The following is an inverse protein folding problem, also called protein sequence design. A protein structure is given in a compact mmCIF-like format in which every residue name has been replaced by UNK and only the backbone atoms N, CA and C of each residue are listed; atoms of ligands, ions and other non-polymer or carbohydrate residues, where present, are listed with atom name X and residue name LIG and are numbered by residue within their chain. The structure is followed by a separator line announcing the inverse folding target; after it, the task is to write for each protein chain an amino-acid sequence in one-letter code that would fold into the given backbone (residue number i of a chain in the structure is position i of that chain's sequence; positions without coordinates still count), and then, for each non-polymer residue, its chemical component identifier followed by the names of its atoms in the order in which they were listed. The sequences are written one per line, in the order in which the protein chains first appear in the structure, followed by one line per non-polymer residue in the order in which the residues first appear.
data_IF_138433185285
#
_entry.id   IF_138433185285
#
_cell.length_a   1.000
_cell.length_b   1.000
_cell.length_c   1.000
_cell.angle_alpha   90.00
_cell.angle_beta   90.00
_cell.angle_gamma   90.00
#
_symmetry.space_group_name_H-M   'P 1'
#
loop_
_entity.id
_entity.type
_entity.pdbx_description
1 polymer ?
#
# COMPACT_ATOMS: atom_id res chain seq x y z
N UNK A 1 13.72 -4.35 -10.01
CA UNK A 1 14.03 -3.30 -10.43
C UNK A 1 15.02 -2.33 -9.62
N UNK A 2 15.64 -1.46 -10.16
CA UNK A 2 16.27 -0.16 -9.26
C UNK A 2 15.03 0.56 -9.23
N UNK A 3 14.55 1.11 -8.29
CA UNK A 3 13.75 2.74 -7.84
C UNK A 3 14.30 3.76 -8.30
N UNK A 4 12.87 3.91 -9.19
CA UNK A 4 13.43 5.52 -10.06
C UNK A 4 13.63 5.24 -11.47
N UNK A 5 13.70 3.99 -11.83
CA UNK A 5 14.00 3.42 -13.07
C UNK A 5 12.75 2.90 -13.90
N UNK A 6 12.29 3.46 -15.39
CA UNK A 6 11.36 2.58 -16.55
C UNK A 6 11.68 1.64 -16.31
N UNK A 7 10.70 0.73 -16.44
CA UNK A 7 10.88 -0.75 -16.83
C UNK A 7 9.75 -0.70 -18.47
N UNK A 8 11.01 -1.52 -19.21
CA UNK A 8 9.64 -1.38 -20.88
C UNK A 8 9.73 -3.44 -20.67
N UNK A 9 8.15 -2.79 -21.31
CA UNK A 9 7.80 -4.89 -21.86
C UNK A 9 7.52 -5.10 -22.47
N UNK A 10 7.87 -5.68 -23.96
CA UNK A 10 7.26 -5.98 -24.75
C UNK A 10 6.11 -7.07 -25.06
N UNK A 11 5.11 -7.09 -25.76
CA UNK A 11 4.31 -7.66 -25.34
C UNK A 11 3.80 -8.64 -26.91
N UNK A 12 3.90 -9.98 -27.70
CA UNK A 12 3.56 -10.03 -29.19
C UNK A 12 2.31 -11.02 -28.93
N UNK A 13 1.21 -10.63 -29.46
CA UNK A 13 0.12 -11.54 -29.53
C UNK A 13 -0.65 -11.59 -31.02
N UNK A 14 -0.64 -12.87 -31.36
CA UNK A 14 -1.00 -13.66 -32.40
C UNK A 14 -2.06 -13.17 -33.26
N UNK A 15 -2.98 -12.68 -32.77
CA UNK A 15 -4.44 -12.11 -33.50
C UNK A 15 -4.74 -10.96 -32.19
N UNK A 16 -5.01 -9.71 -33.12
CA UNK A 16 -5.89 -9.06 -31.76
C UNK A 16 -7.75 -9.38 -31.91
N UNK A 17 -8.18 -8.97 -31.08
CA UNK A 17 -9.85 -8.86 -30.98
C UNK A 17 -10.50 -8.30 -32.09
N UNK A 18 -11.45 -8.85 -32.27
CA UNK A 18 -12.10 -7.84 -33.06
C UNK A 18 -13.03 -6.59 -31.84
N UNK A 19 -12.55 -5.64 -31.87
CA UNK A 19 -12.81 -4.96 -31.01
C UNK A 19 -12.09 -3.52 -31.52
N UNK A 20 -12.95 -2.50 -30.53
CA UNK A 20 -12.10 -1.09 -30.83
C UNK A 20 -11.14 -0.34 -30.00
N UNK A 21 -11.21 -0.82 -28.90
CA UNK A 21 -10.71 -0.76 -27.46
C UNK A 21 -9.99 -2.06 -27.34
N UNK A 22 -8.86 -2.15 -26.53
CA UNK A 22 -8.54 -2.82 -25.78
C UNK A 22 -7.42 -2.36 -24.85
N UNK A 23 -8.22 -2.57 -23.05
CA UNK A 23 -7.59 -1.97 -22.12
C UNK A 23 -6.91 -3.06 -21.52
N UNK A 24 -5.39 -3.02 -20.97
CA UNK A 24 -4.26 -3.70 -20.52
C UNK A 24 -4.27 -3.34 -18.71
N UNK A 25 -4.76 -4.39 -18.53
CA UNK A 25 -4.93 -3.91 -16.78
C UNK A 25 -3.51 -4.75 -16.36
N UNK A 26 -3.39 -4.30 -15.89
CA UNK A 26 -1.44 -4.55 -14.92
C UNK A 26 -1.47 -4.16 -13.60
N UNK A 27 -0.71 -4.91 -12.97
CA UNK A 27 -0.68 -5.57 -11.47
C UNK A 27 0.84 -5.42 -11.28
N UNK A 28 1.46 -4.20 -10.93
CA UNK A 28 3.01 -3.73 -10.45
C UNK A 28 3.14 -4.54 -9.32
N UNK A 29 3.89 -5.65 -8.72
CA UNK A 29 4.22 -6.11 -7.75
C UNK A 29 5.62 -5.69 -7.28
N UNK A 30 5.54 -5.32 -5.64
CA UNK A 30 7.36 -4.72 -5.41
C UNK A 30 7.99 -5.85 -4.44
N UNK A 31 9.18 -5.79 -4.53
CA UNK A 31 9.80 -6.35 -2.95
C UNK A 31 9.34 -6.19 -2.04
N UNK A 32 9.14 -4.66 -1.60
CA UNK A 32 8.62 -4.69 -0.15
C UNK A 32 7.20 -5.31 0.34
N UNK A 33 6.39 -5.54 -0.85
CA UNK A 33 4.95 -6.80 -0.43
C UNK A 33 3.70 -5.33 -1.59
N UNK A 34 3.64 -3.88 -1.79
CA UNK A 34 3.10 -3.32 -2.15
C UNK A 34 2.73 -4.06 -3.87
N UNK A 35 1.68 -3.73 -3.81
CA UNK A 35 1.13 -3.92 -5.64
C UNK A 35 0.13 -2.73 -5.74
N UNK A 36 0.89 -1.75 -7.28
CA UNK A 36 0.14 -1.22 -7.69
C UNK A 36 -0.80 -1.58 -8.62
N UNK A 37 -2.27 -1.34 -8.86
CA UNK A 37 -3.15 -2.01 -9.75
C UNK A 37 -4.06 -0.93 -10.65
N UNK A 38 -3.42 -0.96 -12.18
CA UNK A 38 -3.56 0.09 -13.02
C UNK A 38 -4.67 -0.85 -13.35
N UNK A 39 -6.18 -0.74 -12.66
CA UNK A 39 -7.23 -1.61 -13.71
C UNK A 39 -8.57 -0.60 -14.01
N UNK A 40 -8.39 0.77 -13.41
CA UNK A 40 -9.64 1.22 -13.23
C UNK A 40 -9.32 1.29 -15.28
N UNK A 41 -10.90 1.80 -15.66
CA UNK A 41 -11.09 1.86 -16.73
C UNK A 41 -11.19 3.24 -17.31
N UNK A 42 -11.81 3.67 -16.18
CA UNK A 42 -11.63 5.94 -16.61
C UNK A 42 -10.81 6.51 -15.99
N UNK A 43 -9.89 7.88 -17.40
CA UNK A 43 -9.11 8.68 -16.35
C UNK A 43 -9.43 9.03 -15.48
N UNK A 44 -8.69 9.16 -14.12
CA UNK A 44 -8.94 9.90 -13.40
C UNK A 44 -8.70 11.24 -13.69
N UNK A 45 -10.23 11.45 -12.92
CA UNK A 45 -10.64 13.08 -13.18
C UNK A 45 -10.08 13.88 -12.39
N UNK A 46 -8.94 13.90 -11.28
CA UNK A 46 -7.91 14.55 -10.62
C UNK A 46 -6.51 14.51 -11.20
N UNK A 47 -6.12 15.57 -11.29
CA UNK A 47 -4.88 15.96 -11.98
C UNK A 47 -3.51 15.35 -11.67
N UNK A 48 -3.47 14.26 -10.62
CA UNK A 48 -2.84 12.94 -10.57
C UNK A 48 -2.82 11.94 -11.50
N UNK A 49 -1.74 11.12 -11.87
CA UNK A 49 -1.96 9.83 -12.69
C UNK A 49 -1.99 9.04 -11.92
N UNK A 50 -3.85 8.66 -11.57
CA UNK A 50 -4.24 7.66 -11.32
C UNK A 50 -3.82 6.46 -11.88
N UNK A 51 -4.73 5.20 -11.19
CA UNK A 51 -4.26 4.29 -11.91
C UNK A 51 -5.24 3.04 -12.99
N UNK A 52 -5.62 4.54 -13.86
CA UNK A 52 -5.84 3.79 -14.75
C UNK A 52 -5.30 2.91 -16.22
N UNK A 53 -5.46 2.00 -16.27
CA UNK A 53 -4.83 0.82 -17.15
C UNK A 53 -4.85 1.22 -18.36
N UNK A 54 -3.89 1.06 -19.32
CA UNK A 54 -3.38 1.70 -20.28
C UNK A 54 -4.70 0.83 -21.65
N UNK A 55 -5.03 1.65 -22.95
CA UNK A 55 -5.62 1.38 -23.38
C UNK A 55 -5.05 1.24 -24.82
N UNK A 56 -5.24 0.42 -25.14
CA UNK A 56 -5.04 0.38 -26.82
C UNK A 56 -6.57 0.86 -27.90
N UNK A 57 -6.35 1.56 -28.97
CA UNK A 57 -7.38 1.83 -29.88
C UNK A 57 -7.04 1.01 -31.15
N UNK A 58 -8.01 0.29 -31.43
CA UNK A 58 -7.63 -0.98 -32.80
C UNK A 58 -8.42 -0.27 -34.07
N UNK A 59 -7.75 -0.39 -35.13
CA UNK A 59 -8.39 -0.37 -36.66
C UNK A 59 -9.16 -1.36 -36.32
N UNK A 60 -9.78 -1.21 -37.74
CA UNK A 60 -10.69 -2.62 -38.25
C UNK A 60 -9.78 -4.01 -39.01
N UNK A 61 -10.03 -4.50 -38.95
CA UNK A 61 -9.12 -5.88 -39.76
C UNK A 61 -9.11 -5.56 -41.12
N UNK A 62 -7.69 -6.22 -41.30
CA UNK A 62 -7.76 -6.05 -42.71
C UNK A 62 -8.67 -6.47 -43.59
N UNK A 63 -8.96 -6.26 -44.90
CA UNK A 63 -9.98 -7.25 -45.89
C UNK A 63 -9.76 -8.54 -45.82
N UNK A 64 -10.24 -9.65 -45.38
CA UNK A 64 -9.54 -11.12 -45.73
C UNK A 64 -9.50 -11.47 -44.26
N UNK A 65 -9.19 -10.83 -43.71
CA UNK A 65 -8.62 -10.96 -41.96
C UNK A 65 -9.85 -11.83 -41.79
N UNK A 66 -9.47 -13.80 -41.50
CA UNK A 66 -10.44 -14.38 -40.38
C UNK A 66 -9.59 -14.72 -39.16
N UNK A 67 -10.49 -14.70 -38.43
CA UNK A 67 -10.31 -15.57 -37.11
C UNK A 67 -9.47 -16.72 -37.43
N UNK A 68 -8.43 -16.83 -36.33
CA UNK A 68 -7.68 -17.88 -35.96
C UNK A 68 -8.67 -18.99 -35.09
N UNK A 69 -8.34 -20.23 -34.76
CA UNK A 69 -8.77 -21.42 -33.97
C UNK A 69 -8.26 -20.73 -32.96
N UNK A 70 -8.88 -21.21 -31.67
CA UNK A 70 -8.48 -20.79 -30.29
C UNK A 70 -6.75 -21.91 -30.32
N UNK A 71 -5.85 -21.53 -29.55
CA UNK A 71 -4.81 -21.83 -29.38
C UNK A 71 -5.42 -23.01 -27.93
N UNK A 72 -4.69 -24.40 -28.15
CA UNK A 72 -5.27 -24.96 -26.35
C UNK A 72 -4.44 -24.29 -25.77
N UNK A 73 -5.50 -23.86 -24.71
CA UNK A 73 -5.01 -22.89 -23.44
C UNK A 73 -3.36 -23.64 -22.59
N UNK A 74 -2.48 -22.85 -22.34
CA UNK A 74 -2.06 -23.37 -21.49
C UNK A 74 -2.26 -23.34 -20.02
N UNK A 75 -2.25 -24.59 -19.74
CA UNK A 75 -2.76 -24.36 -18.32
C UNK A 75 -2.21 -23.67 -17.13
N UNK A 76 -2.74 -22.84 -16.75
CA UNK A 76 -1.61 -21.73 -15.33
C UNK A 76 -1.93 -22.70 -14.21
N UNK A 77 -0.64 -23.14 -14.25
CA UNK A 77 -0.14 -23.94 -12.75
C UNK A 77 -0.96 -22.23 -11.92
N UNK A 78 -1.89 -22.53 -11.25
CA UNK A 78 -2.24 -21.57 -9.96
C UNK A 78 -1.14 -22.02 -8.64
N UNK A 79 -0.19 -20.82 -8.41
CA UNK A 79 0.51 -21.15 -7.33
C UNK A 79 -0.02 -21.92 -5.87
N UNK A 80 0.46 -22.74 -5.05
CA UNK A 80 -0.29 -23.35 -4.34
C UNK A 80 -0.30 -22.45 -3.47
N UNK A 81 -1.94 -22.20 -2.73
CA UNK A 81 -2.04 -21.38 -1.64
C UNK A 81 -1.62 -21.99 -0.48
N UNK A 82 -1.13 -21.18 0.57
CA UNK A 82 -0.10 -22.17 1.78
C UNK A 82 -1.23 -22.31 2.27
N UNK A 83 -1.24 -23.70 2.70
CA UNK A 83 -2.23 -24.58 3.54
C UNK A 83 -1.53 -23.72 4.96
N UNK A 84 -2.53 -23.30 5.83
CA UNK A 84 -2.30 -22.74 7.52
C UNK A 84 -2.39 -24.50 7.99
N UNK A 85 -0.75 -24.49 8.46
CA UNK A 85 -0.52 -25.66 9.74
C UNK A 85 -1.86 -25.51 10.62
N UNK A 86 -2.54 -26.13 11.02
CA UNK A 86 -2.99 -26.10 12.23
C UNK A 86 -2.32 -26.91 13.02
N UNK A 87 -2.00 -26.69 13.83
CA UNK A 87 -1.19 -27.03 15.26
C UNK A 87 -2.48 -27.96 16.20
N UNK A 88 -2.24 -29.03 16.36
CA UNK A 88 -3.33 -30.22 16.98
C UNK A 88 -3.30 -29.51 18.40
N UNK A 89 -3.95 -29.18 19.08
CA UNK A 89 -4.54 -29.04 20.64
C UNK A 89 -4.74 -30.46 20.73
N UNK A 90 -4.18 -30.98 22.27
CA UNK A 90 -4.62 -31.65 23.22
C UNK A 90 -3.71 -31.46 24.40
N UNK A 91 -3.87 -31.44 25.85
CA UNK A 91 -5.07 -31.84 26.51
C UNK A 91 -5.29 -31.16 27.69
N UNK A 92 -6.23 -31.13 28.34
CA UNK A 92 -6.62 -29.87 29.58
C UNK A 92 -5.85 -30.38 30.98
N UNK A 93 -6.16 -29.33 31.76
CA UNK A 93 -5.81 -29.69 33.00
C UNK A 93 -6.61 -28.57 33.69
N UNK A 94 -7.46 -29.12 34.74
CA UNK A 94 -8.50 -28.70 35.82
C UNK A 94 -8.11 -27.29 36.25
N UNK A 95 -9.28 -26.77 36.51
CA UNK A 95 -9.25 -25.22 37.00
C UNK A 95 -9.28 -25.30 38.66
N UNK A 96 -8.07 -24.00 39.29
CA UNK A 96 -8.24 -23.83 40.52
C UNK A 96 -7.97 -22.25 40.64
N UNK A 97 -9.18 -21.80 40.94
CA UNK A 97 -8.92 -20.52 41.54
C UNK A 97 -8.40 -20.15 42.53
N UNK A 98 -7.92 -18.85 42.71
CA UNK A 98 -7.74 -17.74 43.67
C UNK A 98 -7.58 -16.45 43.03
N UNK A 99 -8.09 -15.45 43.72
CA UNK A 99 -7.91 -13.70 43.37
C UNK A 99 -6.62 -13.34 44.51
N UNK A 100 -5.40 -13.11 44.70
CA UNK A 100 -5.38 -11.92 45.56
C UNK A 100 -3.95 -10.93 44.58
N UNK A 101 -4.87 -9.97 45.15
CA UNK A 101 -3.85 -8.85 44.82
C UNK A 101 -2.50 -8.42 45.58
N UNK A 102 -1.38 -7.91 44.58
CA UNK A 102 -0.42 -7.00 45.16
C UNK A 102 0.68 -6.78 44.22
N UNK A 103 0.63 -5.30 44.74
CA UNK A 103 1.51 -4.21 44.07
C UNK A 103 2.93 -4.44 43.84
N UNK A 104 4.10 -3.92 42.93
CA UNK A 104 4.79 -3.06 43.35
C UNK A 104 6.30 -3.73 42.12
N UNK A 105 6.89 -3.07 41.47
CA UNK A 105 7.90 -3.26 41.15
C UNK A 105 8.97 -4.05 40.81
N UNK A 106 9.43 -4.47 39.43
CA UNK A 106 10.67 -4.02 39.14
C UNK A 106 10.87 -5.16 37.80
N UNK A 107 10.92 -4.09 36.51
CA UNK A 107 11.74 -4.28 35.56
C UNK A 107 12.62 -5.66 35.15
N UNK A 108 13.22 -5.30 33.80
CA UNK A 108 12.77 -4.76 32.84
C UNK A 108 12.58 -5.65 31.62
N UNK A 109 12.42 -5.05 30.06
CA UNK A 109 12.48 -5.19 28.81
C UNK A 109 11.65 -5.41 27.58
N UNK A 110 11.38 -4.87 26.70
CA UNK A 110 10.53 -4.82 25.93
C UNK A 110 9.08 -4.57 25.82
N UNK A 111 8.75 -3.17 25.57
CA UNK A 111 7.36 -3.37 25.27
C UNK A 111 6.71 -1.52 24.77
N UNK A 112 7.09 -1.62 23.41
CA UNK A 112 5.96 -0.56 22.55
C UNK A 112 5.23 0.10 23.24
N UNK A 113 5.26 1.40 23.49
CA UNK A 113 4.58 2.48 23.94
C UNK A 113 4.11 3.24 22.99
N UNK A 114 2.78 2.64 22.77
CA UNK A 114 1.82 3.46 22.04
C UNK A 114 1.28 4.74 22.96
N UNK A 115 2.02 5.99 23.18
CA UNK A 115 1.12 7.10 23.24
C UNK A 115 2.59 8.30 23.43
N UNK A 116 2.06 9.12 22.40
CA UNK A 116 2.39 10.39 22.94
C UNK A 116 2.17 11.21 21.47
N UNK A 117 1.47 12.38 21.76
CA UNK A 117 1.82 13.67 20.65
C UNK A 117 0.65 14.77 22.08
N UNK A 118 1.62 14.84 23.03
CA UNK A 118 1.12 16.44 23.70
C UNK A 118 2.76 16.43 23.97
N UNK A 119 4.03 16.37 24.15
CA UNK A 119 5.36 17.09 23.60
C UNK A 119 5.58 18.12 22.83
N UNK A 120 4.92 18.03 21.29
CA UNK A 120 5.30 19.13 20.70
C UNK A 120 4.46 20.26 20.80
N UNK A 121 3.10 20.34 21.16
CA UNK A 121 2.24 21.78 21.63
C UNK A 121 3.00 22.25 22.50
N UNK A 122 3.47 21.86 23.99
CA UNK A 122 4.32 21.85 24.42
C UNK A 122 5.51 22.93 24.36
N UNK A 123 6.31 22.36 23.31
CA UNK A 123 7.11 23.19 22.76
C UNK A 123 7.21 24.44 21.79
N UNK A 124 6.05 24.50 21.18
CA UNK A 124 5.69 25.51 20.08
C UNK A 124 5.04 26.61 20.66
N UNK A 125 4.32 26.30 21.86
CA UNK A 125 4.01 27.58 23.17
C UNK A 125 5.07 28.28 23.18
N UNK A 126 6.10 27.27 23.76
CA UNK A 126 7.08 28.14 24.53
C UNK A 126 7.75 29.07 23.56
N UNK A 127 8.34 27.95 22.27
CA UNK A 127 9.16 29.27 21.58
C UNK A 127 8.18 30.52 20.77
N UNK A 128 6.90 30.48 20.73
CA UNK A 128 6.05 31.84 20.45
C UNK A 128 5.88 32.55 22.09
N UNK A 129 5.73 31.88 22.74
CA UNK A 129 5.42 33.09 23.79
C UNK A 129 6.98 33.82 24.15
N UNK A 130 8.12 33.01 24.09
CA UNK A 130 9.34 33.57 24.19
C UNK A 130 9.56 34.59 23.25
N UNK A 131 9.23 34.62 22.04
CA UNK A 131 9.07 35.52 21.35
C UNK A 131 8.83 36.29 21.21
N UNK A 132 7.39 36.99 21.07
CA UNK A 132 6.36 37.66 21.74
C UNK A 132 6.93 38.27 23.27
N UNK A 133 7.38 37.60 24.08
CA UNK A 133 8.08 38.35 25.57
C UNK A 133 9.19 39.23 25.14
N UNK A 134 9.92 39.19 24.33
CA UNK A 134 11.08 39.32 23.93
C UNK A 134 10.98 40.60 23.00
N UNK A 135 9.99 40.95 22.21
CA UNK A 135 10.07 41.64 21.05
C UNK A 135 9.03 42.79 22.11
N UNK A 136 8.31 42.45 22.96
CA UNK A 136 7.61 43.05 24.38
C UNK A 136 8.51 44.06 25.16
N UNK A 137 9.53 43.64 25.55
CA UNK A 137 10.38 43.86 25.95
C UNK A 137 11.50 45.11 25.30
N UNK A 138 11.50 44.91 24.42
CA UNK A 138 12.27 46.34 23.89
C UNK A 138 11.27 47.66 23.28
N UNK A 139 10.27 47.58 23.75
CA UNK A 139 9.25 48.56 23.49
C UNK A 139 9.30 49.51 24.72
N UNK A 140 9.59 48.88 26.32
CA UNK A 140 9.39 49.78 26.85
C UNK A 140 11.05 50.50 27.46
N UNK A 141 11.65 50.99 26.64
CA UNK A 141 13.11 51.79 27.12
C UNK A 141 13.25 52.57 26.61
N UNK A 142 12.94 53.25 26.29
CA UNK A 142 13.53 55.03 25.99
C UNK A 142 12.54 56.10 27.24
N UNK A 143 13.05 56.74 27.81
CA UNK A 143 12.73 58.03 28.67
C UNK A 143 13.90 58.56 28.22
#
# INVERSE_FOLDING_TARGET
MAVGKDAAYSVAVRQLPDAKTLAFKTLQSYDDGRVDRWIELEKSTGGGHGHSAPVLELQEAAPGAEPLAPSPSASSSVPATPTPSSTPSSEPADPKAKPSDNVTAAEEEKGFSLALPIGIVVVVLALAGGLWWFLKRRRTGTA
#
